data_IF_797320760937
#
_entry.id   IF_797320760937
#
_cell.length_a   1.000
_cell.length_b   1.000
_cell.length_c   1.000
_cell.angle_alpha   90.00
_cell.angle_beta   90.00
_cell.angle_gamma   90.00
#
_symmetry.space_group_name_H-M   'P 1'
#
loop_
_entity.id
_entity.type
_entity.pdbx_description
1 polymer ?
#
# COMPACT_ATOMS: atom_id res chain seq x y z
N UNK A 1 -34.25 30.48 -12.82
CA UNK A 1 -33.66 30.12 -11.03
C UNK A 1 -33.13 29.29 -11.56
N UNK A 2 -31.71 29.28 -11.65
CA UNK A 2 -31.02 28.61 -12.23
C UNK A 2 -30.55 27.68 -10.54
N UNK A 3 -30.79 26.51 -10.73
CA UNK A 3 -30.26 25.38 -9.34
C UNK A 3 -29.10 25.02 -9.84
N UNK A 4 -28.41 25.94 -9.12
CA UNK A 4 -26.90 25.41 -8.64
C UNK A 4 -27.11 23.80 -8.36
N UNK A 5 -26.95 22.65 -8.63
CA UNK A 5 -25.97 21.56 -7.72
C UNK A 5 -25.29 21.71 -7.77
N UNK A 6 -24.43 21.84 -6.49
CA UNK A 6 -23.23 21.88 -5.76
C UNK A 6 -23.18 20.38 -5.59
N UNK A 7 -22.48 19.65 -6.69
CA UNK A 7 -21.64 18.46 -6.36
C UNK A 7 -20.97 18.50 -4.96
N UNK A 8 -21.18 18.11 -3.81
CA UNK A 8 -19.89 18.25 -3.30
C UNK A 8 -19.27 17.30 -3.33
N UNK A 9 -18.49 17.29 -3.69
CA UNK A 9 -16.98 16.21 -3.45
C UNK A 9 -16.80 16.12 -2.11
N UNK A 10 -16.92 14.66 -1.56
CA UNK A 10 -16.50 13.98 -0.42
C UNK A 10 -14.99 13.97 -0.91
N UNK A 11 -14.07 14.51 -0.32
CA UNK A 11 -12.36 14.26 0.02
C UNK A 11 -12.64 13.33 0.80
N UNK A 12 -12.27 12.45 0.60
CA UNK A 12 -11.91 11.06 0.65
C UNK A 12 -10.28 11.55 1.20
N UNK A 13 -9.32 10.83 2.82
CA UNK A 13 -8.43 11.41 3.00
C UNK A 13 -7.26 10.82 1.78
N UNK A 14 -6.68 10.96 1.74
CA UNK A 14 -5.44 10.48 1.00
C UNK A 14 -4.87 8.82 1.36
N UNK A 15 -5.22 7.97 0.59
CA UNK A 15 -5.27 6.72 1.06
C UNK A 15 -3.81 6.50 0.97
N UNK A 16 -3.30 5.64 1.79
CA UNK A 16 -1.73 4.85 1.83
C UNK A 16 -1.50 4.31 0.46
N UNK A 17 -2.67 3.94 -0.57
CA UNK A 17 -2.77 3.14 -1.82
C UNK A 17 -2.25 3.98 -2.95
N UNK A 18 -2.62 4.88 -3.06
CA UNK A 18 -2.38 6.48 -4.15
C UNK A 18 -1.13 6.64 -3.66
N UNK A 19 -0.34 6.86 -2.10
CA UNK A 19 1.00 7.42 -2.32
C UNK A 19 1.66 6.19 -2.81
N UNK A 20 1.58 4.74 -2.56
CA UNK A 20 2.46 3.71 -2.88
C UNK A 20 2.71 3.38 -4.69
N UNK A 21 1.56 4.19 -5.33
CA UNK A 21 1.19 3.97 -6.64
C UNK A 21 2.63 4.87 -6.96
N UNK A 22 2.00 6.20 -6.73
CA UNK A 22 2.88 7.33 -7.09
C UNK A 22 4.48 6.98 -6.64
N UNK A 23 4.78 6.92 -5.68
CA UNK A 23 6.10 6.42 -5.22
C UNK A 23 6.85 5.33 -6.13
N UNK A 24 6.17 4.13 -6.58
CA UNK A 24 6.50 2.79 -7.71
C UNK A 24 6.63 3.97 -8.76
N UNK A 25 5.62 4.52 -9.36
CA UNK A 25 5.66 5.28 -10.66
C UNK A 25 6.66 5.85 -10.97
N UNK A 26 6.60 7.00 -9.95
CA UNK A 26 8.04 7.57 -9.86
C UNK A 26 9.36 7.57 -9.81
N UNK A 27 9.60 6.15 -9.08
CA UNK A 27 10.54 5.82 -8.88
C UNK A 27 11.24 5.16 -10.09
N UNK A 28 10.03 4.02 -10.92
CA UNK A 28 10.28 3.57 -12.47
C UNK A 28 9.69 3.75 -13.60
N UNK A 29 9.14 5.05 -13.28
CA UNK A 29 9.04 6.35 -14.30
C UNK A 29 8.94 5.80 -15.86
N UNK A 30 10.32 5.39 -16.60
CA UNK A 30 10.84 5.14 -17.86
C UNK A 30 10.30 3.82 -17.87
N UNK A 31 10.22 3.12 -16.95
CA UNK A 31 10.20 1.40 -16.88
C UNK A 31 8.54 1.30 -17.22
N UNK A 32 7.74 2.53 -16.56
CA UNK A 32 6.20 2.64 -16.39
C UNK A 32 6.02 3.08 -17.91
N UNK A 33 6.48 3.54 -18.72
CA UNK A 33 6.31 4.35 -19.74
C UNK A 33 6.49 3.50 -20.78
N UNK A 34 7.60 2.50 -20.65
CA UNK A 34 8.32 1.38 -21.57
C UNK A 34 7.21 0.66 -21.65
N UNK A 35 6.89 -0.05 -20.51
CA UNK A 35 5.73 -1.39 -20.68
C UNK A 35 4.17 -0.84 -21.15
N UNK A 36 3.82 0.18 -20.53
CA UNK A 36 2.19 0.21 -20.41
C UNK A 36 2.22 1.39 -21.90
N UNK A 37 3.30 2.85 -22.42
CA UNK A 37 2.78 3.69 -23.32
C UNK A 37 3.95 3.34 -24.00
N UNK A 38 4.52 2.35 -24.69
CA UNK A 38 5.82 2.37 -25.53
C UNK A 38 6.08 3.44 -26.62
N UNK A 39 4.81 3.47 -27.20
CA UNK A 39 4.75 4.90 -28.33
C UNK A 39 5.10 6.38 -27.45
N UNK A 40 4.62 6.55 -26.60
CA UNK A 40 5.24 7.31 -25.51
C UNK A 40 6.44 7.32 -25.49
N UNK A 41 6.85 6.22 -25.00
CA UNK A 41 8.05 6.17 -24.90
C UNK A 41 9.64 6.40 -25.60
N UNK A 42 9.03 5.84 -26.32
CA UNK A 42 9.79 6.07 -27.79
C UNK A 42 9.93 7.39 -28.62
N UNK A 43 9.13 8.10 -27.85
CA UNK A 43 9.30 9.81 -28.32
C UNK A 43 10.15 10.80 -26.82
N UNK A 44 10.19 10.34 -26.09
CA UNK A 44 10.97 11.14 -24.57
C UNK A 44 12.27 11.10 -24.48
N UNK A 45 12.80 12.03 -24.50
CA UNK A 45 13.92 12.26 -24.04
C UNK A 45 14.12 11.73 -22.65
N UNK A 46 14.60 10.88 -22.26
CA UNK A 46 14.77 10.48 -20.98
C UNK A 46 16.27 11.08 -19.97
N UNK A 47 17.22 11.82 -20.28
CA UNK A 47 18.09 12.32 -20.26
C UNK A 47 17.96 13.70 -19.94
N UNK A 48 16.52 13.92 -20.03
CA UNK A 48 16.42 15.54 -20.01
C UNK A 48 15.35 15.59 -18.82
N UNK A 49 14.65 14.39 -18.19
CA UNK A 49 13.60 13.89 -17.39
C UNK A 49 14.23 15.36 -15.85
N UNK A 50 13.04 15.73 -15.24
CA UNK A 50 12.72 16.87 -14.58
C UNK A 50 11.52 16.69 -13.56
N UNK A 51 11.59 16.04 -12.61
CA UNK A 51 10.15 16.01 -11.70
C UNK A 51 9.80 17.41 -11.13
N UNK A 52 8.58 17.64 -11.51
CA UNK A 52 7.55 18.68 -11.18
C UNK A 52 7.45 18.38 -9.57
N UNK A 53 8.15 19.13 -8.74
CA UNK A 53 7.64 19.32 -7.13
C UNK A 53 5.66 19.17 -7.13
N UNK A 54 5.01 18.52 -6.38
CA UNK A 54 3.86 18.18 -6.23
C UNK A 54 3.44 19.84 -6.12
N UNK A 55 2.53 20.39 -6.77
CA UNK A 55 2.24 21.28 -6.84
C UNK A 55 0.36 21.07 -6.36
N UNK A 56 0.81 22.06 -4.97
CA UNK A 56 -0.56 22.26 -4.56
C UNK A 56 -1.05 24.18 -5.17
N UNK A 57 -2.68 23.01 -5.97
CA UNK A 57 -3.36 24.43 -6.20
C UNK A 57 -4.30 24.42 -5.24
N UNK A 58 -4.41 25.70 -4.83
CA UNK A 58 -5.54 26.40 -4.14
C UNK A 58 -6.95 26.86 -4.98
N UNK A 59 -7.83 25.50 -5.06
CA UNK A 59 -9.25 26.27 -6.16
C UNK A 59 -9.46 27.44 -5.38
N UNK A 60 -9.29 28.83 -5.90
CA UNK A 60 -9.93 29.86 -4.83
C UNK A 60 -11.60 30.11 -4.75
N UNK A 61 -11.74 29.11 -5.69
CA UNK A 61 -13.76 29.10 -5.26
C UNK A 61 -13.94 28.01 -4.54
N UNK A 62 -13.27 27.08 -4.35
CA UNK A 62 -13.89 26.23 -3.63
C UNK A 62 -12.68 26.13 -1.81
N UNK A 63 -11.54 26.78 -1.65
CA UNK A 63 -11.08 26.81 -0.79
C UNK A 63 -10.28 25.44 -0.92
N UNK A 64 -10.05 24.67 -1.51
CA UNK A 64 -9.76 23.24 -1.08
C UNK A 64 -8.28 23.30 -1.77
N UNK A 65 -6.93 22.57 -1.08
CA UNK A 65 -5.76 22.80 -1.99
C UNK A 65 -5.76 21.10 -2.52
N UNK A 66 -5.79 21.45 -3.59
CA UNK A 66 -5.45 19.93 -4.96
C UNK A 66 -4.05 19.48 -4.77
N UNK A 67 -3.59 18.53 -4.93
CA UNK A 67 -2.49 18.04 -5.36
C UNK A 67 -2.33 17.36 -6.57
N UNK A 68 -1.53 17.51 -7.74
CA UNK A 68 -0.95 16.53 -8.63
C UNK A 68 -0.50 15.52 -8.14
N UNK A 69 -0.46 14.36 -8.70
CA UNK A 69 -0.19 12.89 -8.58
C UNK A 69 1.51 12.76 -8.90
N UNK A 70 1.68 12.83 -9.89
CA UNK A 70 3.00 12.89 -11.08
C UNK A 70 3.03 13.72 -11.75
N UNK A 71 4.11 14.38 -11.81
CA UNK A 71 3.99 15.78 -12.96
C UNK A 71 5.66 15.48 -13.18
N UNK A 72 5.72 15.36 -14.49
CA UNK A 72 7.21 15.10 -15.12
C UNK A 72 7.62 16.34 -16.27
N UNK A 73 8.60 17.03 -16.08
CA UNK A 73 8.74 17.90 -17.50
C UNK A 73 10.00 17.11 -18.28
N UNK A 74 9.42 16.59 -19.37
CA UNK A 74 10.85 16.22 -20.42
C UNK A 74 10.62 16.99 -21.71
N UNK A 75 11.88 16.65 -22.62
CA UNK A 75 11.38 17.04 -23.95
C UNK A 75 11.53 15.80 -24.95
N UNK A 76 10.94 16.24 -26.28
CA UNK A 76 10.73 15.45 -27.50
C UNK A 76 11.79 14.90 -27.96
N UNK A 77 12.06 13.95 -28.40
CA UNK A 77 13.36 13.25 -28.79
C UNK A 77 13.38 14.33 -30.57
N UNK A 78 14.37 14.63 -31.07
CA UNK A 78 14.53 15.33 -32.37
C UNK A 78 13.84 16.52 -32.39
N UNK A 79 13.09 16.73 -31.57
CA UNK A 79 12.33 18.20 -31.60
C UNK A 79 12.63 19.57 -30.26
N UNK A 80 12.73 20.48 -30.30
CA UNK A 80 13.10 20.92 -29.05
C UNK A 80 11.65 21.86 -28.57
N UNK A 81 11.07 20.59 -28.30
CA UNK A 81 10.08 20.60 -27.74
C UNK A 81 9.54 20.27 -26.10
N UNK A 82 9.54 20.84 -25.06
CA UNK A 82 9.61 20.46 -23.67
C UNK A 82 7.69 20.07 -23.78
N UNK A 83 7.91 18.87 -23.21
CA UNK A 83 6.42 18.55 -22.85
C UNK A 83 6.02 18.19 -21.15
N UNK A 84 4.92 18.41 -20.70
CA UNK A 84 4.72 17.74 -19.26
C UNK A 84 3.94 16.46 -19.20
N UNK A 85 4.51 15.35 -18.40
CA UNK A 85 3.78 13.89 -18.49
C UNK A 85 2.80 14.60 -16.96
N UNK A 86 1.68 13.91 -17.00
CA UNK A 86 1.09 13.92 -16.09
C UNK A 86 -0.02 12.63 -15.78
N UNK A 87 0.73 11.76 -14.61
CA UNK A 87 -0.14 10.66 -14.34
C UNK A 87 -0.80 10.62 -13.23
N UNK A 88 -1.88 10.45 -13.00
CA UNK A 88 -3.06 10.31 -11.85
C UNK A 88 -3.72 8.74 -11.83
N UNK A 89 -2.79 8.03 -11.02
CA UNK A 89 -3.40 7.20 -10.16
C UNK A 89 -4.86 7.05 -9.47
N UNK A 90 -6.08 6.05 -9.90
CA UNK A 90 -7.03 6.23 -9.44
C UNK A 90 -7.65 5.32 -8.85
N UNK A 91 -7.20 4.56 -7.46
CA UNK A 91 -7.99 3.28 -6.83
C UNK A 91 -9.44 3.25 -6.56
N UNK A 92 -10.41 4.00 -7.13
CA UNK A 92 -11.69 3.67 -6.86
C UNK A 92 -12.34 4.68 -7.99
N UNK A 93 -13.61 4.20 -8.21
CA UNK A 93 -14.68 4.81 -8.90
C UNK A 93 -15.06 6.29 -8.66
N UNK A 94 -14.95 7.26 -9.75
CA UNK A 94 -15.36 8.26 -9.68
C UNK A 94 -16.16 8.76 -11.29
N UNK A 95 -17.87 9.44 -10.78
CA UNK A 95 -18.16 9.78 -12.27
C UNK A 95 -18.08 10.72 -12.90
N UNK A 96 -17.32 11.66 -12.25
CA UNK A 96 -16.82 13.00 -12.93
C UNK A 96 -15.14 13.32 -13.11
N UNK A 97 -14.62 11.79 -12.70
CA UNK A 97 -13.07 11.82 -13.14
C UNK A 97 -12.45 12.73 -13.93
N UNK A 98 -13.20 12.19 -15.52
CA UNK A 98 -12.56 13.05 -16.78
C UNK A 98 -12.48 14.21 -16.91
N UNK A 99 -13.91 14.94 -16.03
CA UNK A 99 -14.14 16.19 -15.98
C UNK A 99 -12.89 16.36 -14.82
N UNK A 100 -12.70 16.35 -14.55
CA UNK A 100 -10.96 16.31 -13.27
C UNK A 100 -9.68 16.24 -13.61
N UNK A 101 -9.97 14.96 -14.51
CA UNK A 101 -8.66 15.55 -15.71
C UNK A 101 -8.51 16.78 -16.79
N UNK A 102 -9.24 17.11 -17.58
CA UNK A 102 -9.13 18.22 -17.88
C UNK A 102 -9.02 19.57 -17.22
N UNK A 103 -9.81 19.58 -15.91
CA UNK A 103 -8.94 20.68 -14.54
C UNK A 103 -8.11 20.51 -14.68
N UNK A 104 -7.19 19.29 -14.16
CA UNK A 104 -5.62 19.40 -13.99
C UNK A 104 -4.97 19.90 -15.13
N UNK A 105 -5.52 19.26 -16.41
CA UNK A 105 -4.49 19.71 -17.47
C UNK A 105 -4.86 21.35 -17.67
N UNK A 106 -5.98 21.88 -17.93
CA UNK A 106 -5.73 23.36 -17.53
C UNK A 106 -5.34 24.06 -16.79
N UNK A 107 -5.01 23.60 -15.38
CA UNK A 107 -4.02 24.20 -14.59
C UNK A 107 -3.02 24.37 -14.80
N UNK A 108 -2.29 23.19 -15.26
CA UNK A 108 -0.51 22.68 -15.59
C UNK A 108 -0.42 23.82 -16.75
N UNK A 109 -1.62 23.55 -18.00
CA UNK A 109 -1.20 24.25 -19.07
C UNK A 109 -1.10 25.91 -18.89
N UNK A 110 -1.92 26.56 -18.04
CA UNK A 110 -2.39 27.84 -17.51
C UNK A 110 -0.75 28.11 -17.06
N UNK A 111 -0.40 27.39 -16.26
CA UNK A 111 0.84 27.46 -15.82
C UNK A 111 2.23 27.53 -16.78
N UNK A 112 1.72 26.43 -17.24
CA UNK A 112 3.56 26.01 -17.97
C UNK A 112 3.11 26.56 -19.56
N UNK A 113 2.21 26.58 -19.89
CA UNK A 113 2.16 26.81 -21.31
C UNK A 113 2.93 26.00 -22.11
N UNK A 114 2.75 24.39 -21.84
CA UNK A 114 3.82 23.64 -22.57
C UNK A 114 2.86 22.45 -23.39
N UNK A 115 3.00 21.43 -23.87
CA UNK A 115 2.25 20.62 -24.29
C UNK A 115 2.42 19.38 -23.27
N UNK A 116 0.89 18.87 -22.89
CA UNK A 116 1.01 17.95 -21.76
C UNK A 116 0.65 16.43 -22.69
N UNK A 117 0.75 15.67 -21.75
CA UNK A 117 0.58 14.31 -21.94
C UNK A 117 -0.21 13.67 -20.51
N UNK A 118 -1.67 14.04 -20.45
CA UNK A 118 -1.97 13.48 -19.63
C UNK A 118 -2.32 11.85 -19.43
N UNK A 119 -2.30 10.99 -18.35
CA UNK A 119 -2.29 9.62 -18.52
C UNK A 119 -3.54 9.41 -16.86
N UNK A 120 -4.30 8.76 -17.03
CA UNK A 120 -4.69 8.22 -15.76
C UNK A 120 -4.45 6.53 -15.37
N UNK A 121 -4.54 5.89 -14.39
CA UNK A 121 -4.02 4.51 -14.39
C UNK A 121 -5.12 4.13 -13.10
N UNK A 122 -5.70 3.18 -13.60
CA UNK A 122 -7.25 2.63 -12.84
C UNK A 122 -6.77 0.79 -12.32
N UNK A 123 -6.72 1.34 -10.56
CA UNK A 123 -6.50 -0.20 -9.60
C UNK A 123 -7.74 -0.79 -9.41
N UNK A 124 -8.79 0.03 -10.07
CA UNK A 124 -10.19 -0.46 -9.17
C UNK A 124 -10.57 -1.63 -10.13
N UNK A 125 -11.43 -2.90 -9.53
CA UNK A 125 -12.22 -3.40 -10.66
C UNK A 125 -13.65 -2.55 -11.21
N UNK A 126 -13.71 -2.79 -12.67
CA UNK A 126 -14.74 -2.40 -13.42
C UNK A 126 -14.55 -1.61 -14.51
N UNK A 127 -15.27 -1.69 -15.82
CA UNK A 127 -14.76 -1.15 -17.03
C UNK A 127 -15.42 0.22 -16.57
N UNK A 128 -14.37 1.66 -16.80
CA UNK A 128 -14.59 2.88 -16.76
C UNK A 128 -13.67 2.65 -18.50
N UNK A 129 -14.57 3.10 -19.32
CA UNK A 129 -14.11 3.35 -20.37
C UNK A 129 -14.02 4.89 -20.94
N UNK A 130 -14.62 5.39 -20.44
CA UNK A 130 -14.12 6.97 -20.61
C UNK A 130 -13.12 7.88 -20.57
N UNK A 131 -11.73 7.83 -21.90
CA UNK A 131 -10.77 8.20 -21.89
C UNK A 131 -10.95 9.91 -22.25
N UNK A 132 -12.37 10.37 -22.46
CA UNK A 132 -12.32 11.98 -22.92
C UNK A 132 -13.15 12.35 -21.70
N UNK A 133 -12.71 13.70 -21.86
CA UNK A 133 -14.25 14.71 -21.54
C UNK A 133 -14.65 15.83 -22.89
N UNK A 134 -16.04 15.73 -22.46
CA UNK A 134 -16.54 16.74 -23.42
C UNK A 134 -17.15 17.15 -23.32
N UNK A 135 -17.27 19.31 -23.76
CA UNK A 135 -18.16 20.23 -23.35
C UNK A 135 -19.14 20.36 -24.29
N UNK A 136 -20.40 20.13 -24.46
CA UNK A 136 -21.51 20.36 -25.83
C UNK A 136 -22.55 21.32 -26.02
N UNK A 137 -23.47 21.96 -26.15
CA UNK A 137 -23.99 22.56 -26.26
C UNK A 137 -25.17 22.25 -27.66
N UNK A 138 -26.48 21.87 -27.39
CA UNK A 138 -27.35 20.97 -28.14
C UNK A 138 -27.18 22.02 -30.05
N UNK A 139 -26.20 23.30 -30.11
CA UNK A 139 -25.86 24.04 -31.26
C UNK A 139 -24.44 24.14 -31.36
N UNK A 140 -23.59 23.47 -30.71
CA UNK A 140 -22.54 24.09 -30.39
C UNK A 140 -21.28 23.08 -29.73
N UNK A 141 -20.90 22.66 -30.20
CA UNK A 141 -19.56 21.57 -29.74
C UNK A 141 -18.06 22.06 -29.43
N UNK A 142 -18.37 22.67 -27.89
CA UNK A 142 -17.31 23.36 -27.52
C UNK A 142 -15.61 23.09 -27.35
N UNK A 143 -15.68 21.60 -27.09
CA UNK A 143 -14.48 20.74 -26.91
C UNK A 143 -14.15 19.48 -26.49
N UNK A 144 -13.32 18.64 -26.79
CA UNK A 144 -13.01 17.13 -26.68
C UNK A 144 -11.60 17.07 -25.83
N UNK A 145 -11.30 16.72 -24.78
CA UNK A 145 -10.50 16.58 -24.40
C UNK A 145 -9.84 15.47 -24.18
N UNK A 146 -8.88 14.75 -24.66
CA UNK A 146 -8.57 13.46 -24.83
C UNK A 146 -7.83 13.37 -23.50
N UNK A 147 -7.24 11.73 -22.69
CA UNK A 147 -6.11 11.21 -21.87
C UNK A 147 -6.32 10.00 -22.16
N UNK A 148 -4.52 8.97 -21.92
CA UNK A 148 -4.32 8.16 -22.14
C UNK A 148 -4.72 7.20 -21.09
N UNK A 149 -5.00 6.22 -20.90
CA UNK A 149 -5.76 5.19 -19.63
C UNK A 149 -5.09 3.94 -19.88
N UNK A 150 -4.98 3.41 -18.40
CA UNK A 150 -4.40 2.18 -18.37
C UNK A 150 -5.33 1.19 -17.10
N UNK A 151 -5.52 -0.06 -17.63
CA UNK A 151 -6.70 0.05 -16.57
C UNK A 151 -5.78 -1.54 -16.31
N UNK A 152 -5.57 -1.58 -15.00
CA UNK A 152 -4.35 -3.11 -14.51
C UNK A 152 -5.30 -4.13 -14.60
N UNK A 153 -6.42 -3.94 -14.11
CA UNK A 153 -7.23 -5.15 -14.22
C UNK A 153 -7.92 -5.77 -15.29
N UNK A 154 -7.47 -5.04 -16.40
CA UNK A 154 -8.01 -5.67 -17.43
C UNK A 154 -6.99 -6.00 -18.49
N UNK A 155 -5.72 -5.83 -17.87
CA UNK A 155 -4.16 -6.52 -18.23
C UNK A 155 -4.46 -7.86 -17.85
N UNK A 156 -3.90 -8.78 -19.24
CA UNK A 156 -3.69 -10.48 -18.66
C UNK A 156 -1.79 -10.29 -18.32
N UNK A 157 -1.60 -10.07 -16.92
CA UNK A 157 -0.38 -10.37 -16.07
C UNK A 157 0.62 -11.21 -16.81
N UNK A 158 -0.06 -12.22 -17.75
CA UNK A 158 0.89 -13.22 -18.64
C UNK A 158 1.76 -12.88 -19.69
N UNK A 159 0.82 -11.71 -20.10
CA UNK A 159 1.67 -10.82 -21.25
C UNK A 159 3.17 -10.66 -20.75
N UNK A 160 3.05 -9.84 -19.79
CA UNK A 160 4.58 -9.39 -18.86
C UNK A 160 5.27 -10.25 -18.18
N UNK A 161 5.59 -11.12 -18.52
CA UNK A 161 6.49 -12.41 -17.51
C UNK A 161 8.11 -12.44 -18.41
N UNK A 162 7.67 -11.75 -19.85
CA UNK A 162 8.79 -12.06 -20.07
C UNK A 162 9.76 -10.64 -20.42
N UNK A 163 9.46 -9.42 -19.49
CA UNK A 163 9.55 -8.46 -19.32
C UNK A 163 10.70 -8.77 -18.62
N UNK A 164 12.06 -8.16 -18.61
CA UNK A 164 12.68 -7.62 -16.98
C UNK A 164 12.60 -6.12 -16.88
N UNK A 165 11.02 -6.33 -16.22
CA UNK A 165 10.79 -4.78 -16.08
C UNK A 165 10.13 -4.66 -14.58
N UNK A 166 11.02 -3.85 -13.97
CA UNK A 166 10.32 -3.75 -12.32
C UNK A 166 9.39 -3.23 -11.90
N UNK A 167 8.37 -2.26 -12.49
CA UNK A 167 7.73 -1.75 -12.46
C UNK A 167 6.01 -2.72 -12.73
N UNK A 168 6.87 -3.78 -14.25
CA UNK A 168 5.15 -4.94 -14.05
C UNK A 168 5.87 -5.56 -13.30
N UNK A 169 6.40 -6.04 -12.94
CA UNK A 169 6.80 -7.39 -11.42
C UNK A 169 5.74 -6.68 -10.38
N UNK A 170 6.49 -5.47 -9.99
CA UNK A 170 5.27 -5.03 -9.07
C UNK A 170 3.85 -5.15 -9.45
N UNK A 171 3.19 -4.68 -10.30
CA UNK A 171 1.96 -4.21 -10.67
C UNK A 171 1.35 -5.73 -11.33
N UNK A 172 1.66 -6.74 -11.07
CA UNK A 172 1.37 -8.42 -11.89
C UNK A 172 0.00 -8.31 -10.31
N UNK A 173 0.54 -8.23 -8.75
CA UNK A 173 -0.26 -8.37 -8.21
C UNK A 173 -1.48 -7.61 -7.94
N UNK A 174 -1.96 -6.25 -9.24
CA UNK A 174 -2.87 -5.55 -9.21
C UNK A 174 -3.25 -5.86 -10.71
N UNK A 175 -3.15 -6.81 -11.61
CA UNK A 175 -3.77 -7.24 -13.02
C UNK A 175 -4.76 -8.17 -13.08
N UNK A 176 -5.44 -8.31 -14.22
CA UNK A 176 -6.70 -9.78 -14.12
C UNK A 176 -6.11 -10.58 -13.91
N UNK A 177 -6.23 -11.45 -12.73
CA UNK A 177 -6.12 -12.92 -12.48
C UNK A 177 -7.00 -13.75 -11.49
N UNK A 178 -7.77 -14.98 -11.89
CA UNK A 178 -8.69 -15.36 -10.91
C UNK A 178 -7.67 -16.21 -9.41
N UNK A 179 -8.54 -16.47 -8.32
CA UNK A 179 -8.37 -16.46 -7.27
C UNK A 179 -7.37 -17.75 -7.01
N UNK A 180 -7.39 -18.76 -7.59
CA UNK A 180 -6.28 -19.57 -8.14
C UNK A 180 -4.91 -19.78 -8.83
N UNK A 181 -4.90 -18.63 -9.37
CA UNK A 181 -3.67 -18.14 -9.86
C UNK A 181 -2.91 -17.26 -9.22
N UNK A 182 -3.57 -16.95 -7.67
CA UNK A 182 -2.13 -16.04 -6.71
C UNK A 182 -1.05 -16.99 -6.90
N UNK A 183 -1.07 -17.76 -6.50
CA UNK A 183 0.28 -18.84 -6.32
C UNK A 183 1.70 -18.51 -7.59
N UNK A 184 0.67 -18.78 -8.72
CA UNK A 184 1.40 -19.02 -9.75
C UNK A 184 1.97 -17.37 -10.11
N UNK A 185 1.16 -16.55 -10.17
CA UNK A 185 1.21 -14.86 -9.91
C UNK A 185 2.37 -14.96 -9.25
N UNK A 186 2.48 -15.09 -8.08
CA UNK A 186 3.31 -14.67 -6.80
C UNK A 186 4.51 -15.52 -7.25
N UNK A 187 4.94 -16.89 -7.77
CA UNK A 187 6.10 -17.43 -8.36
C UNK A 187 6.35 -17.04 -9.67
N UNK A 188 5.82 -16.20 -10.11
CA UNK A 188 6.58 -15.91 -11.39
C UNK A 188 6.99 -14.06 -11.37
N UNK A 189 6.54 -13.54 -10.19
CA UNK A 189 6.89 -12.29 -9.82
C UNK A 189 8.18 -13.18 -8.93
N UNK A 190 8.59 -13.59 -8.25
CA UNK A 190 10.11 -13.94 -7.48
C UNK A 190 10.97 -14.16 -8.82
N UNK A 191 10.48 -14.98 -9.79
CA UNK A 191 11.09 -15.46 -11.17
C UNK A 191 11.51 -14.26 -11.45
N UNK A 192 10.87 -13.12 -11.69
CA UNK A 192 10.96 -11.86 -12.58
C UNK A 192 12.09 -10.99 -11.69
N UNK A 193 12.23 -11.49 -9.99
CA UNK A 193 12.90 -10.37 -9.40
C UNK A 193 14.43 -11.13 -9.88
N UNK A 194 14.98 -12.22 -9.59
CA UNK A 194 15.90 -12.91 -9.98
C UNK A 194 16.65 -12.84 -10.94
N UNK A 195 15.85 -12.57 -11.83
CA UNK A 195 16.61 -11.61 -13.34
C UNK A 195 17.02 -10.52 -13.86
N UNK A 196 16.21 -9.83 -12.20
CA UNK A 196 16.48 -8.35 -12.47
C UNK A 196 17.60 -7.82 -11.70
N UNK A 197 18.78 -7.07 -11.94
CA UNK A 197 19.63 -6.36 -11.03
C UNK A 197 19.48 -5.03 -10.43
N UNK A 198 18.66 -5.40 -9.47
CA UNK A 198 17.82 -4.06 -8.68
C UNK A 198 18.82 -3.85 -7.81
N UNK A 199 18.92 -2.54 -6.84
CA UNK A 199 19.44 -2.67 -6.13
C UNK A 199 18.64 -2.21 -4.48
N UNK A 200 18.98 -3.00 -3.16
CA UNK A 200 18.05 -3.24 -2.20
C UNK A 200 17.36 -2.54 -2.06
N UNK A 201 16.99 -0.76 -2.86
CA UNK A 201 16.12 -0.70 -2.00
C UNK A 201 14.96 -0.32 -3.12
N UNK A 202 15.29 -0.53 -4.51
CA UNK A 202 14.46 -0.57 -5.41
C UNK A 202 13.47 -2.31 -5.70
N UNK A 203 14.38 -3.04 -4.76
CA UNK A 203 14.16 -4.58 -4.53
C UNK A 203 13.24 -4.50 -3.60
N UNK A 204 13.41 -3.66 -2.82
CA UNK A 204 12.42 -3.53 -0.97
C UNK A 204 11.59 -2.68 -1.56
N UNK A 205 11.51 -1.43 -2.46
CA UNK A 205 9.62 -1.04 -3.25
C UNK A 205 9.16 -1.75 -3.89
N UNK A 206 9.25 -2.68 -5.05
CA UNK A 206 8.91 -3.37 -5.34
C UNK A 206 8.08 -4.81 -5.16
N UNK A 207 8.83 -5.80 -4.14
CA UNK A 207 8.49 -6.36 -3.07
C UNK A 207 7.44 -5.69 -2.15
N UNK A 208 7.55 -4.85 -1.66
CA UNK A 208 6.61 -4.16 -0.36
C UNK A 208 5.48 -3.84 -1.28
N UNK A 209 5.27 -3.50 -2.38
CA UNK A 209 4.32 -3.05 -3.12
C UNK A 209 3.74 -4.54 -3.71
N UNK A 210 4.29 -5.15 -3.90
CA UNK A 210 3.73 -6.55 -4.47
C UNK A 210 2.93 -7.37 -3.56
N UNK A 211 3.57 -7.85 -2.18
CA UNK A 211 3.11 -8.28 -1.12
C UNK A 211 1.57 -7.14 -0.26
N UNK A 212 1.38 -6.09 -0.88
CA UNK A 212 0.88 -5.29 -0.35
C UNK A 212 -0.46 -5.20 -0.61
N UNK A 213 -0.70 -5.49 -1.93
CA UNK A 213 -1.73 -6.22 -3.23
C UNK A 213 -1.55 -7.26 -3.41
N UNK A 214 -0.80 -8.51 -3.39
CA UNK A 214 -1.23 -10.27 -3.31
C UNK A 214 -0.93 -10.55 -2.05
N UNK A 215 -2.06 -10.96 -1.17
CA UNK A 215 -1.40 -11.76 0.25
C UNK A 215 -1.64 -13.31 -0.29
N UNK A 216 -1.22 -14.17 -0.07
CA UNK A 216 -1.43 -15.30 0.34
C UNK A 216 -1.15 -15.80 1.59
N UNK A 217 -2.02 -16.72 1.92
CA UNK A 217 -2.79 -17.90 3.17
C UNK A 217 -1.68 -18.79 3.44
N UNK A 218 -1.40 -18.84 4.55
CA UNK A 218 -0.09 -19.82 5.46
C UNK A 218 -0.57 -21.21 4.55
N UNK A 219 -1.70 -21.74 4.17
CA UNK A 219 -1.65 -22.93 3.00
C UNK A 219 -0.89 -22.31 1.74
N UNK A 220 -1.81 -21.21 0.97
CA UNK A 220 -0.85 -20.83 -0.25
C UNK A 220 0.71 -20.46 -0.30
N UNK A 221 1.08 -20.05 0.64
CA UNK A 221 2.62 -20.08 0.96
C UNK A 221 3.06 -21.21 1.23
N UNK A 222 3.06 -22.11 2.10
CA UNK A 222 3.34 -23.76 1.72
C UNK A 222 3.49 -23.96 0.55
N UNK A 223 2.42 -24.01 -0.06
CA UNK A 223 2.16 -24.70 -1.61
C UNK A 223 3.58 -23.35 -2.17
N UNK A 224 3.39 -22.48 -2.56
CA UNK A 224 4.18 -22.02 -3.14
C UNK A 224 5.90 -21.95 -2.83
N UNK A 225 6.54 -22.31 -1.36
CA UNK A 225 7.65 -22.43 -1.03
C UNK A 225 8.27 -24.07 -1.38
N UNK A 226 6.81 -25.03 -1.77
CA UNK A 226 7.38 -26.58 -2.53
C UNK A 226 7.23 -26.51 -3.87
N UNK A 227 6.54 -25.62 -4.43
CA UNK A 227 6.92 -25.01 -5.82
C UNK A 227 8.39 -24.53 -6.03
N UNK A 228 8.33 -23.46 -5.49
CA UNK A 228 10.02 -22.48 -5.59
C UNK A 228 11.49 -23.68 -5.38
N UNK A 229 10.94 -24.44 -4.32
CA UNK A 229 12.03 -25.84 -4.28
C UNK A 229 12.66 -26.71 -5.06
N UNK A 230 11.61 -26.84 -6.29
CA UNK A 230 11.92 -27.50 -7.55
C UNK A 230 12.35 -26.96 -8.72
N UNK A 231 11.83 -25.15 -8.69
CA UNK A 231 12.53 -24.19 -9.54
C UNK A 231 14.24 -24.39 -9.48
N UNK A 232 15.19 -24.23 -10.90
CA UNK A 232 16.60 -24.39 -11.25
C UNK A 232 16.76 -23.06 -10.29
N UNK A 233 15.89 -22.28 -10.41
CA UNK A 233 16.53 -20.79 -9.93
C UNK A 233 16.12 -20.39 -7.98
N UNK A 234 15.89 -21.61 -7.74
CA UNK A 234 14.97 -21.60 -6.18
C UNK A 234 15.72 -21.45 -5.26
N UNK A 235 17.41 -21.22 -4.89
CA UNK A 235 18.37 -20.60 -4.36
C UNK A 235 18.51 -18.77 -4.89
N UNK A 236 18.59 -18.69 -5.64
CA UNK A 236 18.55 -17.21 -5.36
C UNK A 236 16.94 -16.27 -5.34
N UNK A 237 15.84 -17.05 -5.57
CA UNK A 237 14.83 -16.83 -4.98
C UNK A 237 14.47 -16.83 -3.49
N UNK A 238 15.62 -17.77 -2.63
CA UNK A 238 15.02 -17.64 -1.23
C UNK A 238 16.43 -16.72 -0.59
N UNK A 239 17.21 -16.23 -1.61
CA UNK A 239 18.24 -15.36 -1.09
C UNK A 239 18.03 -14.01 -1.20
N UNK A 240 16.45 -13.46 -1.59
CA UNK A 240 16.22 -12.48 -1.69
C UNK A 240 15.84 -11.90 -0.05
N UNK A 241 16.91 -11.05 0.16
CA UNK A 241 16.58 -10.94 1.86
C UNK A 241 15.18 -10.15 2.30
N UNK A 242 14.75 -10.00 1.41
CA UNK A 242 12.79 -9.24 2.09
C UNK A 242 12.15 -9.95 2.69
N UNK A 243 12.27 -10.98 1.86
CA UNK A 243 10.44 -12.14 1.92
C UNK A 243 10.51 -12.35 3.46
N UNK A 244 11.72 -13.18 3.98
CA UNK A 244 12.13 -13.99 5.23
C UNK A 244 12.23 -13.68 5.91
N UNK A 245 13.05 -12.67 6.28
CA UNK A 245 13.76 -11.48 7.22
C UNK A 245 12.38 -10.56 8.03
N UNK A 246 11.97 -10.43 7.26
CA UNK A 246 10.78 -9.41 7.35
C UNK A 246 9.35 -10.10 8.05
N UNK A 247 9.40 -11.24 6.95
CA UNK A 247 8.13 -12.19 7.46
C UNK A 247 8.86 -13.31 9.08
N UNK A 248 9.76 -13.23 9.21
CA UNK A 248 10.41 -13.86 9.99
C UNK A 248 10.30 -12.85 11.65
N UNK A 249 10.49 -11.64 11.10
CA UNK A 249 10.52 -10.48 12.29
C UNK A 249 8.92 -10.25 12.76
N UNK A 250 8.05 -10.36 11.78
CA UNK A 250 6.59 -9.93 11.83
C UNK A 250 5.99 -11.40 12.91
N UNK A 251 6.42 -12.70 11.96
CA UNK A 251 6.07 -13.57 12.95
C UNK A 251 6.45 -14.06 14.37
N UNK A 252 7.97 -13.75 14.33
CA UNK A 252 8.54 -13.57 16.15
C UNK A 252 7.91 -12.46 16.61
N UNK A 253 7.64 -11.37 16.38
CA UNK A 253 6.05 -10.28 17.18
C UNK A 253 5.55 -10.72 17.20
N UNK A 254 4.88 -11.39 16.51
CA UNK A 254 3.43 -11.77 16.91
C UNK A 254 3.36 -12.73 18.06
N UNK A 255 4.10 -14.26 17.70
CA UNK A 255 4.29 -14.93 18.73
C UNK A 255 4.91 -14.48 19.74
N UNK A 256 6.08 -13.41 20.08
CA UNK A 256 6.65 -13.24 21.19
C UNK A 256 5.32 -12.58 22.06
N UNK A 257 3.96 -11.54 21.13
CA UNK A 257 3.15 -11.15 21.63
C UNK A 257 1.84 -11.77 22.36
N UNK A 258 2.06 -12.82 21.79
CA UNK A 258 0.74 -14.09 22.13
C UNK A 258 1.93 -14.71 23.11
N UNK A 259 2.96 -15.06 23.63
CA UNK A 259 3.56 -15.86 24.38
C UNK A 259 3.58 -14.59 25.90
N UNK A 260 3.93 -13.77 25.45
CA UNK A 260 3.84 -12.15 26.56
C UNK A 260 2.67 -12.04 27.30
N UNK A 261 1.74 -12.08 26.42
CA UNK A 261 -0.13 -11.73 26.86
C UNK A 261 -0.35 -13.54 28.08
N UNK A 262 -0.06 -14.38 27.38
CA UNK A 262 -0.28 -15.39 27.84
C UNK A 262 0.65 -15.36 29.04
N UNK A 263 1.15 -15.28 29.41
CA UNK A 263 2.24 -15.66 30.89
C UNK A 263 2.15 -14.18 31.76
N UNK A 264 2.00 -13.00 31.15
CA UNK A 264 1.52 -11.82 31.87
C UNK A 264 0.31 -12.01 32.41
N UNK A 265 -0.81 -12.76 31.77
CA UNK A 265 -2.01 -13.21 32.51
C UNK A 265 -1.95 -14.27 33.60
N UNK A 266 -1.09 -15.37 33.12
CA UNK A 266 -0.76 -16.33 34.57
C UNK A 266 0.01 -15.86 35.45
N UNK A 267 1.10 -15.23 35.35
CA UNK A 267 1.99 -14.26 36.59
C UNK A 267 0.82 -13.03 37.06
N UNK A 268 0.30 -12.42 36.49
CA UNK A 268 -0.68 -11.68 37.44
C UNK A 268 -1.71 -12.05 38.09
N UNK A 269 -2.23 -13.40 37.02
CA UNK A 269 -3.23 -14.00 38.04
C UNK A 269 -2.81 -14.82 39.51
N UNK A 270 -1.76 -15.05 39.60
CA UNK A 270 -0.89 -15.75 40.87
C UNK A 270 -0.44 -14.71 41.55
N UNK A 271 0.47 -13.83 41.22
CA UNK A 271 0.18 -12.71 42.18
C UNK A 271 -0.86 -11.93 42.41
N UNK A 272 -2.27 -11.99 41.50
CA UNK A 272 -3.73 -11.10 42.19
C UNK A 272 -3.97 -11.93 43.40
N UNK A 273 -3.89 -13.63 43.22
CA UNK A 273 -4.19 -14.47 44.33
C UNK A 273 -3.61 -14.44 45.65
N UNK A 274 -2.01 -14.14 45.18
CA UNK A 274 -1.65 -14.57 46.39
C UNK A 274 -1.97 -13.20 47.39
N UNK A 275 -1.61 -12.10 46.39
CA UNK A 275 -2.35 -10.44 47.28
C UNK A 275 -3.24 -10.78 47.88
N UNK A 276 -4.57 -11.47 47.26
CA UNK A 276 -5.77 -11.52 47.64
C UNK A 276 -5.74 -12.38 49.10
N UNK A 277 -4.55 -13.31 49.15
CA UNK A 277 -5.15 -14.14 50.16
C UNK A 277 -3.88 -13.37 51.94
N UNK A 278 -3.34 -12.20 51.37
CA UNK A 278 -2.89 -11.94 51.86
C UNK A 278 -3.60 -10.97 52.77
N UNK A 279 -4.34 -10.21 51.95
CA UNK A 279 -5.53 -9.09 52.48
C UNK A 279 -6.69 -9.64 53.47
N UNK A 280 -6.86 -10.52 52.98
CA UNK A 280 -7.92 -11.41 53.75
C UNK A 280 -7.15 -11.90 55.49
N UNK A 281 -6.19 -12.37 55.15
CA UNK A 281 -5.52 -12.78 57.04
C UNK A 281 -5.16 -11.69 57.10
N UNK A 282 -5.02 -10.35 56.48
CA UNK A 282 -4.60 -8.74 57.35
C UNK A 282 -5.89 -8.62 58.12
N UNK A 283 -7.29 -8.92 57.42
CA UNK A 283 -8.62 -8.39 58.14
C UNK A 283 -8.70 -9.63 58.97
N UNK A 284 -8.45 -10.66 58.92
CA UNK A 284 -8.36 -11.45 59.71
C UNK A 284 -7.82 -11.59 61.26
N UNK A 285 -6.82 -10.97 61.06
CA UNK A 285 -5.95 -10.54 61.88
C UNK A 285 -6.41 -9.66 62.81
N UNK A 286 -6.68 -8.75 62.11
CA UNK A 286 -7.36 -7.40 62.69
C UNK A 286 -8.59 -7.36 63.82
N UNK A 287 -9.11 -8.69 63.10
CA UNK A 287 -10.49 -9.45 64.10
C UNK A 287 -10.02 -10.10 65.02
N UNK A 288 -8.75 -10.12 65.38
CA UNK A 288 -8.29 -10.87 66.88
C UNK A 288 -8.61 -12.50 66.19
N UNK A 289 -9.07 -13.20 65.20
CA UNK A 289 -9.09 -14.79 65.03
C UNK A 289 -7.23 -15.50 65.21
N UNK A 290 -7.27 -16.45 65.52
CA UNK A 290 -6.31 -17.19 65.87
C UNK A 290 -5.30 -17.90 64.32
N UNK A 291 -4.07 -17.90 65.23
CA UNK A 291 -3.05 -17.91 63.26
C UNK A 291 -3.51 -19.30 62.72
N UNK A 292 -4.15 -20.12 63.32
CA UNK A 292 -4.31 -21.38 62.47
C UNK A 292 -5.66 -21.39 62.08
N UNK A 293 -6.52 -20.61 62.46
CA UNK A 293 -7.54 -20.89 61.69
C UNK A 293 -7.45 -19.80 60.50
N UNK A 294 -6.37 -18.38 60.66
CA UNK A 294 -6.10 -17.64 58.93
C UNK A 294 -5.32 -18.80 58.27
N UNK A 295 -4.42 -19.80 59.06
CA UNK A 295 -3.97 -20.49 57.68
C UNK A 295 -4.84 -21.44 57.48
N UNK A 296 -5.39 -21.60 57.48
CA UNK A 296 -6.43 -22.83 57.21
C UNK A 296 -7.38 -22.20 56.10
N UNK A 297 -7.86 -21.00 56.44
CA UNK A 297 -8.66 -20.27 55.15
C UNK A 297 -7.81 -19.73 53.97
N UNK A 298 -6.68 -18.93 54.58
CA UNK A 298 -5.90 -18.41 53.37
C UNK A 298 -5.06 -19.57 52.67
N UNK A 299 -4.63 -20.76 53.28
CA UNK A 299 -3.54 -21.37 52.71
C UNK A 299 -2.31 -20.53 53.06
N UNK A 300 -2.10 -19.64 53.56
CA UNK A 300 -0.66 -19.31 54.06
C UNK A 300 -0.16 -19.75 55.05
N UNK A 301 1.18 -19.79 54.92
CA UNK A 301 2.08 -20.35 56.12
C UNK A 301 1.81 -19.71 57.11
N UNK A 302 2.41 -20.32 58.68
CA UNK A 302 1.97 -19.40 59.83
C UNK A 302 3.43 -18.73 59.51
N UNK A 303 4.25 -19.01 59.48
CA UNK A 303 5.35 -17.89 59.33
C UNK A 303 5.35 -16.89 58.20
N UNK A 304 4.43 -16.73 57.53
CA UNK A 304 3.95 -15.57 56.76
C UNK A 304 2.93 -15.28 57.31
N UNK A 305 2.19 -15.56 57.96
CA UNK A 305 1.18 -14.81 59.14
C UNK A 305 1.54 -13.97 60.21
N UNK A 306 2.48 -14.84 60.81
CA UNK A 306 3.50 -13.78 61.21
C UNK A 306 4.12 -12.89 61.35
N UNK A 307 4.28 -12.77 60.12
CA UNK A 307 5.07 -11.85 59.26
C UNK A 307 3.93 -10.60 59.27
N UNK A 308 3.08 -10.82 58.79
CA UNK A 308 1.54 -9.71 58.49
C UNK A 308 1.06 -9.37 59.63
N UNK A 309 1.69 -10.06 60.82
CA UNK A 309 1.08 -9.56 62.65
C UNK A 309 1.98 -8.62 63.10
N UNK A 310 3.32 -8.58 62.36
CA UNK A 310 4.52 -7.64 62.65
C UNK A 310 4.22 -6.38 61.73
N UNK A 311 3.48 -6.37 60.94
CA UNK A 311 3.15 -5.07 59.98
C UNK A 311 2.10 -4.25 60.28
N UNK A 312 1.03 -4.94 61.06
CA UNK A 312 -0.73 -4.40 61.56
C UNK A 312 -0.43 -4.01 63.13
#
# INVERSE_FOLDING_TARGET
MVMHLLVREETKPYTNHDQLHKELIQTFFKEFLEVFFPYVHEHLDFHAIKPISEEVYTDVLEGKTRRLDIVVETKLKRQDVIVIIHIEPQSYLQTNFHERMFRYFSLLYNKYRRPIVPIAVFTYPGNWEKNEYKMELPFFHVLTFNFLTLHLRTKNWRDYLRTDNPIAAALLSQMGYQEDEKIEVKKEFLRMLTRMELDPARQRLIYGFFERYLTLSNEEEARLMKEISELPEAEKILEIPISYEEKGKEIGKEIGKEIGKKIGKKIGKEIGKELGKKEVAVEMLKKGLSMELISEVTQLDIQEIEELKKLI
#
